data_IF_063007846789
#
_entry.id   IF_063007846789
#
_cell.length_a   1.000
_cell.length_b   1.000
_cell.length_c   1.000
_cell.angle_alpha   90.00
_cell.angle_beta   90.00
_cell.angle_gamma   90.00
#
_symmetry.space_group_name_H-M   'P 1'
#
loop_
_entity.id
_entity.type
_entity.pdbx_description
1 polymer ?
#
# COMPACT_ATOMS: atom_id res chain seq x y z
N UNK A 1 -10.73 18.69 15.21
CA UNK A 1 -11.41 17.87 15.87
C UNK A 1 -11.28 16.73 15.72
N UNK A 2 -11.29 16.25 16.88
CA UNK A 2 -10.83 14.53 17.27
C UNK A 2 -12.37 13.60 17.80
N UNK A 3 -11.86 12.51 18.39
CA UNK A 3 -12.77 11.47 18.62
C UNK A 3 -13.33 11.81 19.80
N UNK A 4 -12.99 12.58 20.82
CA UNK A 4 -13.33 12.93 21.97
C UNK A 4 -14.60 14.13 21.72
N UNK A 5 -14.51 14.72 20.99
CA UNK A 5 -15.57 15.88 20.65
C UNK A 5 -15.95 15.53 20.08
N UNK A 6 -16.54 14.63 19.53
CA UNK A 6 -17.21 13.68 18.66
C UNK A 6 -17.96 12.71 19.82
N UNK A 7 -17.26 11.93 20.44
CA UNK A 7 -18.09 11.25 21.45
C UNK A 7 -19.04 12.12 22.48
N UNK A 8 -18.46 13.19 22.68
CA UNK A 8 -19.07 14.27 23.78
C UNK A 8 -20.27 14.89 22.64
N UNK A 9 -19.80 15.69 21.87
CA UNK A 9 -21.05 15.77 20.67
C UNK A 9 -22.33 14.73 20.77
N UNK A 10 -22.09 13.63 20.18
CA UNK A 10 -22.92 12.23 20.32
C UNK A 10 -23.33 11.67 21.82
N UNK A 11 -22.82 12.38 23.09
CA UNK A 11 -23.54 11.79 24.27
C UNK A 11 -23.01 9.96 24.16
N UNK A 12 -22.27 9.76 23.81
CA UNK A 12 -21.46 8.54 23.76
C UNK A 12 -20.16 8.58 24.89
N UNK A 13 -19.60 7.38 24.72
CA UNK A 13 -18.07 6.90 25.10
C UNK A 13 -17.50 7.13 23.79
N UNK A 14 -16.00 7.51 24.20
CA UNK A 14 -14.89 7.41 22.89
C UNK A 14 -14.87 5.98 22.46
N UNK A 15 -14.78 5.17 23.31
CA UNK A 15 -14.89 3.26 22.90
C UNK A 15 -16.21 3.20 22.19
N UNK A 16 -17.41 3.63 22.36
CA UNK A 16 -18.55 3.62 21.70
C UNK A 16 -18.05 4.34 20.00
N UNK A 17 -17.68 5.20 19.88
CA UNK A 17 -17.38 5.81 18.77
C UNK A 17 -16.40 5.78 17.78
N UNK A 18 -14.95 4.86 18.25
CA UNK A 18 -13.94 3.93 17.96
C UNK A 18 -14.96 2.63 17.25
N UNK A 19 -15.70 2.19 17.92
CA UNK A 19 -16.54 1.14 17.51
C UNK A 19 -17.11 1.19 16.56
N UNK A 20 -18.02 2.20 16.32
CA UNK A 20 -19.13 2.51 15.16
C UNK A 20 -17.83 3.30 13.74
N UNK A 21 -16.55 3.96 14.03
CA UNK A 21 -15.88 3.93 13.43
C UNK A 21 -15.02 2.95 12.67
N UNK A 22 -15.50 1.28 13.14
CA UNK A 22 -14.04 0.53 13.13
C UNK A 22 -15.17 -0.71 12.52
N UNK A 23 -16.87 -0.53 12.13
CA UNK A 23 -17.80 -1.47 12.06
C UNK A 23 -17.86 -2.29 12.94
N UNK A 24 -18.01 -1.99 13.99
CA UNK A 24 -17.85 -2.90 15.58
C UNK A 24 -19.17 -3.00 15.74
N UNK A 25 -19.68 -3.37 16.70
CA UNK A 25 -20.87 -3.28 17.54
C UNK A 25 -21.51 -2.29 18.03
N UNK A 26 -22.28 -1.47 17.57
CA UNK A 26 -23.29 -0.23 18.63
C UNK A 26 -24.60 -0.43 17.80
N UNK A 27 -25.27 -0.44 18.75
CA UNK A 27 -26.77 -0.41 18.78
C UNK A 27 -27.00 0.96 17.86
N UNK A 28 -28.69 0.50 16.99
CA UNK A 28 -28.46 1.36 15.81
C UNK A 28 -29.33 2.79 16.76
N UNK A 29 -29.28 3.04 17.55
CA UNK A 29 -29.68 4.36 18.13
C UNK A 29 -28.09 5.00 18.66
N UNK A 30 -27.50 4.77 18.73
CA UNK A 30 -26.22 5.29 18.75
C UNK A 30 -25.41 5.40 17.84
N UNK A 31 -25.47 3.92 16.88
CA UNK A 31 -25.06 4.44 15.46
C UNK A 31 -26.10 5.72 14.61
N UNK A 32 -26.90 6.12 15.07
CA UNK A 32 -27.82 6.90 13.83
C UNK A 32 -27.18 8.62 14.81
N UNK A 33 -27.23 8.60 16.03
CA UNK A 33 -26.56 10.20 16.79
C UNK A 33 -25.46 10.15 16.34
N UNK A 34 -24.09 8.97 16.11
CA UNK A 34 -22.64 9.26 15.96
C UNK A 34 -23.01 9.83 14.27
N UNK A 35 -23.53 8.76 13.49
CA UNK A 35 -23.56 9.22 11.87
C UNK A 35 -23.83 10.66 11.81
N UNK A 36 -25.24 11.24 12.60
CA UNK A 36 -25.88 12.68 12.17
C UNK A 36 -24.49 14.02 12.58
N UNK A 37 -24.04 13.63 14.15
CA UNK A 37 -22.63 13.91 14.48
C UNK A 37 -21.12 14.64 13.44
N UNK A 38 -21.44 12.97 13.02
CA UNK A 38 -19.82 12.97 11.70
C UNK A 38 -20.34 13.79 10.77
N UNK A 39 -21.62 13.43 10.08
CA UNK A 39 -22.14 14.78 8.77
C UNK A 39 -22.21 15.77 9.00
N UNK A 40 -22.37 16.28 10.25
CA UNK A 40 -22.71 17.67 11.00
C UNK A 40 -21.15 18.20 10.77
N UNK A 41 -20.33 17.80 11.41
CA UNK A 41 -19.25 18.23 11.66
C UNK A 41 -17.97 18.22 10.34
N UNK A 42 -18.32 17.15 9.61
CA UNK A 42 -17.22 16.64 8.55
C UNK A 42 -15.95 15.60 8.96
N UNK A 43 -16.57 15.37 10.64
CA UNK A 43 -15.32 14.29 11.15
C UNK A 43 -14.93 13.32 10.06
N UNK A 44 -13.30 13.44 10.43
CA UNK A 44 -12.62 12.17 9.54
C UNK A 44 -11.89 11.63 10.60
N UNK A 45 -11.81 10.38 11.07
CA UNK A 45 -10.58 9.75 11.64
C UNK A 45 -9.29 9.86 11.32
N UNK A 46 -8.38 10.32 11.78
CA UNK A 46 -6.88 10.47 11.65
C UNK A 46 -6.15 9.48 11.04
N UNK A 47 -6.36 9.11 10.03
CA UNK A 47 -4.84 8.31 9.32
C UNK A 47 -3.98 7.95 10.57
N UNK A 48 -3.30 8.79 11.25
CA UNK A 48 -2.24 8.00 12.09
C UNK A 48 -2.81 7.49 13.01
N UNK A 49 -4.04 8.00 13.55
CA UNK A 49 -4.58 7.10 14.39
C UNK A 49 -5.44 6.03 14.16
N UNK A 50 -5.66 5.73 12.91
CA UNK A 50 -5.83 4.44 12.73
C UNK A 50 -4.34 3.54 12.08
N UNK A 51 -3.40 4.27 11.67
CA UNK A 51 -2.02 3.45 11.73
C UNK A 51 -1.44 2.73 12.95
N UNK A 52 -1.43 3.86 14.25
CA UNK A 52 -0.77 3.26 14.92
C UNK A 52 -1.71 1.96 15.92
N UNK A 53 -2.97 1.91 15.56
CA UNK A 53 -4.27 1.03 16.10
C UNK A 53 -3.52 -0.44 15.07
N UNK A 54 -4.12 -0.38 13.97
CA UNK A 54 -3.75 -1.21 13.06
C UNK A 54 -2.37 -1.80 12.50
N UNK A 55 -1.66 -1.06 13.10
CA UNK A 55 -0.17 -1.65 12.25
C UNK A 55 0.51 -1.42 10.88
N UNK A 56 -1.12 -0.62 10.17
CA UNK A 56 -0.87 -0.87 8.79
C UNK A 56 -1.05 0.69 8.27
N UNK A 57 -0.44 1.17 7.41
CA UNK A 57 -0.55 2.59 6.58
C UNK A 57 -0.99 2.59 5.82
N UNK A 58 -1.80 1.38 5.18
CA UNK A 58 -2.48 0.80 3.32
C UNK A 58 -2.04 2.05 2.55
N UNK A 59 -0.06 1.70 2.76
CA UNK A 59 0.50 2.54 1.62
C UNK A 59 1.17 1.30 0.93
N UNK A 60 1.29 0.79 -0.03
CA UNK A 60 1.87 0.57 -1.01
C UNK A 60 3.16 0.95 -1.74
N UNK A 61 4.09 0.60 -1.76
CA UNK A 61 5.21 1.29 -2.69
C UNK A 61 5.16 1.00 -3.80
N UNK A 62 5.71 1.44 -5.28
CA UNK A 62 5.41 0.61 -6.47
C UNK A 62 6.33 1.42 -7.10
N UNK A 63 7.76 0.84 -7.27
CA UNK A 63 9.44 1.14 -8.00
C UNK A 63 9.13 0.46 -9.46
N UNK A 64 8.98 1.38 -9.98
CA UNK A 64 9.05 1.19 -12.00
C UNK A 64 10.25 2.04 -12.69
N UNK A 65 11.04 1.14 -13.38
CA UNK A 65 12.12 1.93 -14.61
C UNK A 65 11.41 2.61 -15.38
N UNK A 66 10.06 3.10 -15.43
CA UNK A 66 9.90 3.96 -16.84
C UNK A 66 8.41 4.08 -16.83
N UNK A 67 7.71 5.50 -16.56
CA UNK A 67 6.12 5.61 -16.46
C UNK A 67 5.72 5.53 -17.73
N UNK A 68 6.53 6.03 -18.77
CA UNK A 68 6.35 6.34 -20.54
C UNK A 68 6.24 5.09 -20.86
N UNK A 69 6.48 4.21 -20.54
CA UNK A 69 6.46 2.90 -21.20
C UNK A 69 4.99 2.40 -20.83
N UNK A 70 4.35 1.41 -22.19
CA UNK A 70 2.69 1.29 -22.27
C UNK A 70 3.06 0.13 -21.80
N UNK A 71 4.34 -0.89 -21.51
CA UNK A 71 3.58 -2.26 -21.00
C UNK A 71 3.35 -2.10 -19.20
N UNK A 72 4.44 -0.87 -18.54
CA UNK A 72 4.64 -0.56 -17.38
C UNK A 72 3.77 0.32 -16.72
N UNK A 73 3.05 1.25 -18.03
CA UNK A 73 1.71 1.92 -17.47
C UNK A 73 0.28 0.59 -17.45
N UNK A 74 0.22 -0.14 -18.17
CA UNK A 74 -0.77 -0.84 -18.10
C UNK A 74 -1.01 -1.69 -16.70
N UNK A 75 1.06 -1.90 -16.09
CA UNK A 75 0.79 -3.11 -14.97
C UNK A 75 0.24 -2.19 -13.98
N UNK A 76 0.75 -0.65 -14.35
CA UNK A 76 0.26 0.32 -13.23
C UNK A 76 -0.82 0.74 -12.83
N UNK A 77 -1.83 0.58 -13.79
CA UNK A 77 -3.07 0.64 -13.96
C UNK A 77 -3.89 -0.68 -13.48
N UNK A 78 -3.50 -1.58 -13.56
CA UNK A 78 -3.94 -2.96 -13.31
C UNK A 78 -3.54 -3.08 -11.48
N UNK A 79 -2.46 -2.82 -10.99
CA UNK A 79 -2.24 -2.53 -9.53
C UNK A 79 -2.87 -1.59 -8.87
N UNK A 80 -2.81 -0.76 -9.47
CA UNK A 80 -3.90 0.55 -9.42
C UNK A 80 -4.95 -0.06 -8.77
N UNK A 81 -5.69 -0.43 -9.77
CA UNK A 81 -7.31 -1.14 -9.44
C UNK A 81 -7.20 -1.59 -8.62
N UNK A 82 -6.51 -3.08 -8.23
CA UNK A 82 -6.91 -3.62 -7.36
C UNK A 82 -6.33 -3.12 -5.42
N UNK A 83 -5.56 -2.40 -5.66
CA UNK A 83 -5.30 -1.77 -4.42
C UNK A 83 -6.34 -1.12 -3.92
N UNK A 84 -7.16 0.16 -4.72
CA UNK A 84 -7.85 0.86 -4.69
C UNK A 84 -9.39 0.13 -3.55
N UNK A 85 -9.55 -1.00 -4.87
CA UNK A 85 -10.26 -1.81 -4.12
C UNK A 85 -10.62 -2.63 -2.99
N UNK A 86 -9.01 -2.48 -2.32
CA UNK A 86 -8.58 -3.39 -0.87
C UNK A 86 -8.41 -2.00 -0.26
N UNK A 87 -8.88 -1.04 -0.23
CA UNK A 87 -8.39 0.32 0.05
C UNK A 87 -6.96 0.52 0.53
N UNK A 88 -6.15 0.67 -0.37
CA UNK A 88 -4.62 0.72 -0.09
C UNK A 88 -4.58 2.20 -1.02
N UNK A 89 -3.92 2.81 -1.05
CA UNK A 89 -3.19 4.09 -1.26
C UNK A 89 -1.83 3.35 -2.11
N UNK A 90 -1.57 3.68 -3.05
CA UNK A 90 -0.50 3.59 -4.35
C UNK A 90 1.09 4.80 -4.31
N UNK A 91 1.88 4.60 -4.12
CA UNK A 91 3.29 5.76 -4.02
C UNK A 91 4.11 5.56 -5.37
N UNK A 92 4.11 5.81 -6.42
CA UNK A 92 5.03 5.30 -7.41
C UNK A 92 6.70 6.75 -7.33
N UNK A 93 7.29 5.47 -7.47
CA UNK A 93 8.84 5.60 -7.86
C UNK A 93 9.20 5.47 -9.28
N UNK A 94 9.74 6.37 -9.79
CA UNK A 94 9.94 6.54 -10.99
C UNK A 94 11.40 6.33 -11.25
N UNK A 95 12.19 5.14 -11.58
CA UNK A 95 13.68 5.34 -11.23
C UNK A 95 14.55 5.76 -12.84
N UNK A 96 13.56 5.97 -13.94
CA UNK A 96 14.26 6.01 -15.50
C UNK A 96 15.59 4.97 -15.71
N UNK A 97 15.46 3.84 -14.96
CA UNK A 97 16.32 2.85 -15.60
C UNK A 97 17.35 3.09 -14.53
N UNK A 98 17.59 4.12 -13.77
CA UNK A 98 18.37 4.03 -12.88
C UNK A 98 18.96 2.75 -11.94
N UNK A 99 19.95 2.17 -11.63
CA UNK A 99 20.27 0.80 -10.28
C UNK A 99 20.63 2.11 -8.99
N UNK A 100 20.81 3.32 -9.41
CA UNK A 100 21.04 4.18 -8.11
C UNK A 100 19.55 4.48 -7.57
N UNK A 101 18.59 4.72 -8.19
CA UNK A 101 17.49 5.04 -7.99
C UNK A 101 16.91 4.36 -7.62
N UNK A 102 16.62 2.87 -8.20
CA UNK A 102 16.04 1.79 -7.71
C UNK A 102 16.57 1.62 -6.36
N UNK A 103 17.96 1.48 -6.11
CA UNK A 103 18.50 1.18 -4.39
C UNK A 103 18.03 2.38 -3.40
N UNK A 104 17.95 3.56 -3.96
CA UNK A 104 17.77 4.85 -3.02
C UNK A 104 16.06 4.51 -2.61
N UNK A 105 15.06 4.31 -3.57
CA UNK A 105 13.20 4.01 -3.13
C UNK A 105 13.39 3.38 -2.85
N UNK A 106 13.91 1.65 -2.98
CA UNK A 106 14.16 0.85 -1.88
C UNK A 106 14.47 0.91 -0.72
N UNK A 107 15.38 1.53 -0.17
CA UNK A 107 16.22 2.58 0.80
C UNK A 107 15.02 3.52 1.48
N UNK A 108 13.84 4.64 0.99
CA UNK A 108 13.20 5.06 1.48
C UNK A 108 12.09 4.45 1.66
N UNK A 109 11.71 3.33 0.84
CA UNK A 109 10.50 2.55 1.50
C UNK A 109 10.17 1.31 2.58
N UNK A 110 11.77 0.83 2.61
CA UNK A 110 12.08 0.65 3.73
C UNK A 110 11.54 1.38 5.14
N UNK A 111 12.13 2.49 4.94
CA UNK A 111 12.34 3.45 6.06
C UNK A 111 11.06 4.16 6.46
N UNK A 112 10.21 3.92 5.82
CA UNK A 112 8.61 4.66 5.28
C UNK A 112 7.45 3.86 5.71
N UNK A 113 7.39 2.97 5.89
CA UNK A 113 6.78 2.13 6.67
C UNK A 113 5.58 1.57 6.17
N UNK A 114 5.72 1.49 4.54
CA UNK A 114 4.97 0.57 3.59
C UNK A 114 4.10 -0.08 4.22
N UNK A 115 3.21 -0.79 3.49
CA UNK A 115 2.21 -2.42 4.29
C UNK A 115 3.22 -3.30 3.12
N UNK A 116 3.42 -2.93 1.71
CA UNK A 116 4.70 -3.69 1.00
C UNK A 116 5.16 -2.82 -0.50
N UNK A 117 5.98 -3.59 -1.14
CA UNK A 117 6.43 -3.33 -2.31
C UNK A 117 6.38 -4.46 -2.97
N UNK A 118 6.02 -3.59 -4.40
CA UNK A 118 6.13 -4.01 -5.99
C UNK A 118 7.20 -3.50 -6.74
N UNK A 119 7.95 -4.17 -6.74
CA UNK A 119 9.04 -3.75 -7.75
C UNK A 119 9.33 -4.44 -9.22
N UNK A 120 9.42 -3.48 -10.06
CA UNK A 120 8.98 -3.86 -11.65
C UNK A 120 10.66 -3.57 -11.94
N UNK A 121 11.55 -4.79 -11.87
CA UNK A 121 12.66 -4.77 -11.43
C UNK A 121 13.00 -4.69 -13.40
N UNK A 122 14.02 -4.25 -13.51
CA UNK A 122 14.41 -4.06 -15.01
C UNK A 122 16.16 -5.15 -15.05
N UNK A 123 16.53 -5.10 -13.72
CA UNK A 123 17.74 -6.24 -13.15
C UNK A 123 18.05 -6.22 -11.89
N UNK A 124 18.67 -6.95 -11.32
CA UNK A 124 18.71 -7.77 -9.94
C UNK A 124 20.16 -7.81 -9.94
N UNK A 125 21.09 -6.71 -9.11
CA UNK A 125 22.16 -6.63 -9.04
C UNK A 125 22.51 -7.13 -7.50
N UNK A 126 23.67 -7.31 -7.13
CA UNK A 126 24.20 -7.93 -5.53
C UNK A 126 23.46 -7.00 -4.68
N UNK A 127 23.97 -5.76 -5.06
CA UNK A 127 22.99 -5.06 -3.75
C UNK A 127 21.88 -4.65 -3.89
N UNK A 128 20.70 -5.22 -4.52
CA UNK A 128 19.82 -5.27 -4.40
C UNK A 128 19.18 -6.66 -4.13
N UNK A 129 20.16 -7.50 -4.20
CA UNK A 129 19.31 -8.93 -3.27
C UNK A 129 20.23 -8.61 -1.81
N UNK A 130 21.03 -7.66 -1.41
CA UNK A 130 21.69 -7.68 -0.04
C UNK A 130 20.28 -6.63 0.37
N UNK A 131 20.13 -5.74 -0.54
CA UNK A 131 18.61 -4.66 0.44
C UNK A 131 17.73 -5.30 0.76
N UNK A 132 17.14 -6.20 -0.55
CA UNK A 132 15.90 -6.92 -0.41
C UNK A 132 15.67 -7.64 0.83
N UNK A 133 17.09 -8.52 0.94
CA UNK A 133 17.04 -9.13 2.51
C UNK A 133 16.58 -8.72 4.07
N UNK A 134 16.88 -7.58 3.82
CA UNK A 134 16.29 -6.46 4.98
C UNK A 134 15.71 -6.02 5.25
N UNK A 135 14.36 -6.15 4.18
CA UNK A 135 12.93 -5.60 4.36
C UNK A 135 11.97 -6.64 5.13
N UNK A 136 11.17 -6.39 5.82
CA UNK A 136 10.59 -6.90 6.78
C UNK A 136 9.06 -6.67 6.38
N UNK A 137 8.77 -5.84 5.56
CA UNK A 137 7.09 -5.93 4.81
C UNK A 137 7.25 -6.85 3.30
N UNK A 138 6.49 -7.31 3.06
CA UNK A 138 6.50 -8.07 1.58
C UNK A 138 6.92 -7.59 0.36
N UNK A 139 7.27 -8.32 -0.46
CA UNK A 139 7.97 -7.54 -1.81
C UNK A 139 7.35 -8.57 -2.61
N UNK A 140 7.00 -8.21 -3.90
CA UNK A 140 6.94 -8.57 -5.13
C UNK A 140 7.50 -8.17 -6.47
N UNK A 141 8.22 -9.14 -7.15
CA UNK A 141 9.30 -8.54 -8.27
C UNK A 141 8.42 -8.58 -9.45
N UNK A 142 7.88 -7.43 -10.14
CA UNK A 142 7.57 -7.80 -11.25
C UNK A 142 8.65 -8.02 -12.81
N UNK A 143 8.96 -8.82 -13.57
CA UNK A 143 9.69 -8.64 -14.89
C UNK A 143 10.80 -9.82 -14.40
N UNK A 144 11.19 -9.96 -13.01
CA UNK A 144 12.60 -10.89 -12.90
C UNK A 144 12.55 -11.86 -11.63
N UNK A 145 13.21 -12.73 -12.31
CA UNK A 145 12.85 -13.91 -11.05
C UNK A 145 14.22 -14.20 -9.78
N UNK A 146 13.80 -13.98 -8.72
CA UNK A 146 14.67 -14.13 -7.63
C UNK A 146 13.93 -15.25 -6.42
N UNK A 147 14.83 -16.22 -6.47
CA UNK A 147 14.55 -17.26 -5.56
C UNK A 147 14.50 -16.79 -3.87
N UNK A 148 13.28 -17.07 -3.31
CA UNK A 148 12.97 -17.12 -1.85
C UNK A 148 11.60 -15.52 -1.84
N UNK A 149 11.52 -15.11 -3.09
CA UNK A 149 10.47 -14.24 -2.97
C UNK A 149 9.26 -14.23 -4.28
N UNK A 150 8.23 -13.86 -3.99
CA UNK A 150 6.89 -14.10 -5.05
C UNK A 150 7.34 -12.92 -6.38
N UNK A 151 7.56 -13.71 -7.08
CA UNK A 151 7.84 -13.15 -8.71
C UNK A 151 6.52 -13.10 -9.90
N UNK A 152 6.43 -12.46 -10.74
CA UNK A 152 6.03 -12.53 -11.63
C UNK A 152 6.27 -11.87 -12.93
N UNK A 153 6.61 -13.18 -14.15
CA UNK A 153 7.69 -12.86 -15.27
C UNK A 153 7.59 -13.33 -15.91
N UNK A 154 8.22 -13.51 -17.35
CA UNK A 154 7.06 -14.03 -18.15
C UNK A 154 8.32 -14.90 -18.65
N UNK A 155 8.44 -16.07 -19.15
CA UNK A 155 9.15 -17.10 -19.58
C UNK A 155 10.04 -17.38 -21.16
N UNK A 156 10.86 -16.19 -21.25
CA UNK A 156 10.21 -15.73 -22.61
C UNK A 156 11.67 -16.91 -23.23
N UNK A 157 12.65 -17.52 -22.68
CA UNK A 157 13.05 -19.08 -22.92
C UNK A 157 12.58 -19.78 -23.49
N UNK A 158 11.60 -20.27 -22.53
CA UNK A 158 10.39 -21.36 -22.52
C UNK A 158 9.17 -21.32 -23.89
N UNK A 159 9.25 -19.79 -23.90
CA UNK A 159 8.48 -19.51 -24.96
C UNK A 159 8.94 -19.60 -26.31
N UNK A 160 10.52 -18.91 -26.42
CA UNK A 160 10.89 -19.14 -27.18
C UNK A 160 10.86 -21.01 -28.02
N UNK A 161 11.32 -21.73 -27.31
CA UNK A 161 11.64 -22.81 -27.34
C UNK A 161 10.61 -23.64 -28.16
N UNK A 162 9.56 -23.46 -27.78
CA UNK A 162 7.84 -23.63 -28.05
C UNK A 162 7.35 -23.55 -29.36
N UNK A 163 8.16 -22.49 -29.56
CA UNK A 163 7.80 -22.07 -31.02
C UNK A 163 8.59 -22.84 -32.14
N UNK A 164 9.94 -23.64 -31.91
CA UNK A 164 10.79 -24.42 -32.72
C UNK A 164 10.63 -25.80 -32.84
#
# INVERSE_FOLDING_TARGET
MNINEIAKMAGVSRATVSRYLNNGYVSEEKKKVISKVIEETGYQPSSQAQMLRTKKTKLVGVILPKIDSNTISREVAGISDILTQKGYQMILANTNNSVEEELKYLSLFKDNQVDGVIFIATILTKQHREMLKEYKVPIVLLGQHLEGYPCIFQDDHKAAMSLT
#
